data_IF_603946591565
#
_entry.id   IF_603946591565
#
_cell.length_a   1.000
_cell.length_b   1.000
_cell.length_c   1.000
_cell.angle_alpha   90.00
_cell.angle_beta   90.00
_cell.angle_gamma   90.00
#
_symmetry.space_group_name_H-M   'P 1'
#
loop_
_entity.id
_entity.type
_entity.pdbx_description
1 polymer ?
#
# COMPACT_ATOMS: atom_id res chain seq x y z
N UNK A 1 11.06 -1.14 14.73
CA UNK A 1 11.06 -2.18 13.76
C UNK A 1 10.06 -0.81 12.95
N UNK A 2 10.53 -1.20 11.22
CA UNK A 2 11.47 -0.42 10.68
C UNK A 2 11.18 0.67 9.62
N UNK A 3 10.98 1.71 9.77
CA UNK A 3 10.57 2.61 9.14
C UNK A 3 11.57 2.81 7.67
N UNK A 4 11.20 2.24 6.82
CA UNK A 4 12.25 2.25 5.47
C UNK A 4 12.44 3.98 4.71
N UNK A 5 13.20 4.70 5.31
CA UNK A 5 13.50 5.90 5.34
C UNK A 5 14.50 5.71 3.42
N UNK A 6 13.93 5.06 2.61
CA UNK A 6 14.60 5.15 0.98
C UNK A 6 14.22 5.40 0.41
N UNK A 7 13.97 6.70 0.05
CA UNK A 7 13.76 7.76 -1.45
C UNK A 7 12.27 8.24 -1.62
N UNK A 8 12.47 9.64 -1.47
CA UNK A 8 10.60 10.84 -1.47
C UNK A 8 9.95 10.07 -0.19
N UNK A 9 9.79 8.91 0.39
CA UNK A 9 8.96 8.89 1.16
C UNK A 9 9.09 9.66 2.61
N UNK A 10 8.51 11.17 2.77
CA UNK A 10 8.67 11.91 3.58
C UNK A 10 7.81 11.33 5.28
N UNK A 11 7.74 9.99 5.46
CA UNK A 11 6.84 9.10 6.40
C UNK A 11 5.44 8.39 5.98
N UNK A 12 5.54 7.98 4.29
CA UNK A 12 4.60 7.27 3.72
C UNK A 12 4.57 6.15 4.67
N UNK A 13 3.42 5.40 4.98
CA UNK A 13 3.64 4.28 5.64
C UNK A 13 2.72 3.27 5.03
N UNK A 14 1.66 3.79 3.67
CA UNK A 14 1.14 2.77 2.92
C UNK A 14 1.60 3.02 1.79
N UNK A 15 0.82 1.74 0.78
CA UNK A 15 1.61 1.84 -0.63
C UNK A 15 0.07 1.45 -1.18
N UNK A 16 -0.98 2.35 -1.72
CA UNK A 16 -1.96 1.54 -3.07
C UNK A 16 -1.62 0.99 -4.05
N UNK A 17 -1.71 0.32 -4.66
CA UNK A 17 -1.93 -0.52 -5.82
C UNK A 17 -2.67 0.10 -6.97
N UNK A 18 -2.05 0.84 -7.90
CA UNK A 18 -2.99 1.51 -8.92
C UNK A 18 -3.11 0.96 -9.82
N UNK A 19 -2.60 -0.56 -9.72
CA UNK A 19 -3.50 -1.73 -10.90
C UNK A 19 -4.76 -1.87 -11.20
N UNK A 20 -5.46 -1.94 -12.25
CA UNK A 20 -6.76 -1.67 -12.31
C UNK A 20 -7.37 -2.88 -11.74
N UNK A 21 -7.05 -4.47 -11.66
CA UNK A 21 -7.83 -5.35 -11.34
C UNK A 21 -7.55 -5.42 -9.68
N UNK A 22 -6.57 -5.25 -8.84
CA UNK A 22 -6.20 -4.45 -7.72
C UNK A 22 -5.94 -3.10 -7.06
N UNK A 23 -7.06 -2.44 -7.11
CA UNK A 23 -6.96 -1.34 -5.88
C UNK A 23 -6.82 -1.05 -4.90
N UNK A 24 -6.15 -1.46 -4.41
CA UNK A 24 -5.99 -2.19 -2.63
C UNK A 24 -4.61 -1.56 -2.01
N UNK A 25 -4.95 -1.23 -0.76
CA UNK A 25 -4.05 -0.15 -0.14
C UNK A 25 -3.25 -1.33 0.66
N UNK A 26 -2.03 -1.50 0.71
CA UNK A 26 -0.69 -1.98 1.00
C UNK A 26 -0.09 -1.56 2.67
N UNK A 27 0.07 -1.66 3.53
CA UNK A 27 0.99 -1.32 4.55
C UNK A 27 2.49 -1.44 4.41
N UNK A 28 3.07 -0.76 4.44
CA UNK A 28 4.76 -1.20 4.64
C UNK A 28 5.57 -1.51 6.17
N UNK A 29 4.78 -1.13 6.96
CA UNK A 29 5.36 -1.64 8.23
C UNK A 29 4.98 -3.22 8.64
N UNK A 30 3.51 -3.33 8.20
CA UNK A 30 2.92 -4.70 8.07
C UNK A 30 2.60 -4.97 6.95
N UNK A 31 4.23 -5.00 6.16
CA UNK A 31 3.84 -5.79 4.43
C UNK A 31 3.88 -7.41 4.72
N UNK A 32 2.90 -8.37 3.92
CA UNK A 32 2.96 -9.52 4.59
C UNK A 32 3.37 -10.03 2.92
N UNK A 33 3.90 -11.02 2.76
CA UNK A 33 4.31 -11.82 1.75
C UNK A 33 3.01 -11.89 0.68
N UNK A 34 1.79 -12.62 1.16
CA UNK A 34 0.85 -12.17 0.68
C UNK A 34 0.76 -11.11 -0.13
N UNK A 35 0.65 -10.03 0.00
CA UNK A 35 0.34 -8.81 -0.70
C UNK A 35 1.29 -8.34 -1.21
N UNK A 36 2.11 -9.58 -2.40
CA UNK A 36 3.05 -8.97 -2.90
C UNK A 36 3.41 -7.65 -3.45
N UNK A 37 4.14 -6.82 -2.80
CA UNK A 37 4.18 -5.48 -2.85
C UNK A 37 5.62 -5.02 -3.67
N UNK A 38 6.47 -6.12 -3.54
CA UNK A 38 7.77 -6.44 -4.53
C UNK A 38 7.22 -6.00 -6.11
N UNK A 39 5.95 -7.08 -6.65
CA UNK A 39 5.55 -6.92 -7.97
C UNK A 39 4.85 -5.92 -8.37
N UNK A 40 3.99 -5.20 -7.12
CA UNK A 40 3.31 -4.05 -7.52
C UNK A 40 4.88 -2.67 -7.88
N UNK A 41 5.89 -2.94 -6.84
CA UNK A 41 6.67 -2.11 -7.45
C UNK A 41 7.63 -2.28 -8.46
N UNK A 42 8.06 -3.85 -9.06
CA UNK A 42 8.44 -4.12 -10.05
C UNK A 42 7.45 -3.27 -11.20
N UNK A 43 6.18 -3.87 -11.21
CA UNK A 43 5.07 -2.95 -11.99
C UNK A 43 4.76 -1.58 -12.57
N UNK A 44 5.55 -0.86 -11.17
CA UNK A 44 5.35 0.64 -11.24
C UNK A 44 3.89 1.19 -11.37
N UNK A 45 3.22 0.18 -10.80
CA UNK A 45 1.91 0.59 -10.25
C UNK A 45 1.51 1.07 -8.20
N UNK A 46 2.68 1.05 -7.87
CA UNK A 46 2.89 1.40 -6.49
C UNK A 46 2.66 3.43 -6.30
N UNK A 47 1.75 3.30 -5.50
CA UNK A 47 1.42 5.09 -5.45
C UNK A 47 1.34 4.80 -3.49
N UNK A 48 2.67 5.34 -3.23
CA UNK A 48 3.02 5.64 -2.10
C UNK A 48 2.00 6.93 -1.01
N UNK A 49 2.02 6.45 0.00
CA UNK A 49 0.65 7.54 0.63
C UNK A 49 0.96 7.44 2.07
N UNK A 50 1.18 9.29 2.58
CA UNK A 50 1.11 8.71 4.30
C UNK A 50 0.09 8.31 4.79
N UNK A 51 -0.81 8.56 4.66
CA UNK A 51 -2.40 8.07 5.46
C UNK A 51 -3.36 6.90 4.75
N UNK A 52 -3.49 6.09 5.24
CA UNK A 52 -4.38 4.88 4.60
C UNK A 52 -5.76 5.69 4.19
N UNK A 53 -6.38 6.98 4.66
CA UNK A 53 -7.24 7.85 4.52
C UNK A 53 -7.45 8.25 3.41
N UNK A 54 -6.30 8.92 3.05
CA UNK A 54 -5.68 9.18 1.91
C UNK A 54 -6.19 8.46 0.52
N UNK A 55 -5.45 7.31 0.66
CA UNK A 55 -5.95 6.52 -0.13
C UNK A 55 -7.21 5.63 -0.12
N UNK A 56 -7.78 5.14 0.76
CA UNK A 56 -9.08 5.10 0.95
C UNK A 56 -10.22 6.38 0.43
N UNK A 57 -9.87 7.84 0.39
CA UNK A 57 -10.47 8.85 -0.20
C UNK A 57 -10.24 8.58 -1.53
N UNK A 58 -9.38 8.35 -2.23
CA UNK A 58 -8.93 8.24 -3.75
C UNK A 58 -9.79 7.19 -3.74
N UNK A 59 -10.73 6.63 -3.57
CA UNK A 59 -11.13 5.31 -3.86
C UNK A 59 -10.70 3.79 -3.66
N UNK A 60 -9.61 3.82 -3.18
CA UNK A 60 -8.65 2.50 -3.02
C UNK A 60 -9.16 1.79 -1.78
N UNK A 61 -9.44 0.44 -1.46
CA UNK A 61 -9.79 -0.55 -0.51
C UNK A 61 -8.49 -0.82 0.35
N UNK A 62 -8.81 -0.97 1.39
CA UNK A 62 -7.84 -1.63 2.15
C UNK A 62 -7.33 -2.80 1.71
N UNK A 63 -6.44 -3.61 1.89
CA UNK A 63 -5.59 -4.44 1.48
C UNK A 63 -6.17 -5.21 2.97
N UNK A 64 -6.52 -6.54 2.55
CA UNK A 64 -7.21 -7.97 3.62
C UNK A 64 -5.74 -8.70 5.01
N UNK A 65 -4.75 -8.71 4.13
CA UNK A 65 -3.82 -9.40 4.56
C UNK A 65 -3.19 -8.23 5.53
N UNK A 66 -2.47 -7.23 4.73
CA UNK A 66 -1.83 -6.03 5.86
C UNK A 66 -2.14 -5.16 6.59
N UNK A 67 -3.52 -4.59 6.30
CA UNK A 67 -3.99 -3.53 6.79
C UNK A 67 -4.73 -4.42 7.96
N UNK A 68 -5.79 -5.20 7.11
CA UNK A 68 -7.07 -5.77 7.67
C UNK A 68 -8.78 -4.89 7.37
N UNK A 69 -9.71 -5.56 7.29
CA UNK A 69 -10.95 -5.07 7.81
C UNK A 69 -10.86 -4.47 5.65
N UNK A 70 -10.36 -5.39 5.21
CA UNK A 70 -11.59 -5.11 3.68
C UNK A 70 -12.50 -5.52 3.53
N UNK A 71 -13.36 -4.72 2.83
CA UNK A 71 -14.87 -4.78 3.23
C UNK A 71 -15.29 -5.30 1.58
N UNK A 72 -14.13 -5.94 1.36
CA UNK A 72 -14.64 -6.84 -0.55
C UNK A 72 -14.15 -8.18 0.48
#
# INVERSE_FOLDING_TARGET
>A
MTRRHQGHMNGEQYLANTSPSKREVHDLDNEKTACQIDEIIRAGHDKPYTSRQAANRDGYDNCAHCIGGSTR
#
